data_IF_409587967185
#
_entry.id   IF_409587967185
#
_cell.length_a   1.000
_cell.length_b   1.000
_cell.length_c   1.000
_cell.angle_alpha   90.00
_cell.angle_beta   90.00
_cell.angle_gamma   90.00
#
_symmetry.space_group_name_H-M   'P 1'
#
loop_
_entity.id
_entity.type
_entity.pdbx_description
1 polymer ?
#
# COMPACT_ATOMS: atom_id res chain seq x y z
N UNK A 1 17.94 25.19 5.08
CA UNK A 1 17.28 24.03 5.61
C UNK A 1 17.56 22.98 4.56
N UNK A 2 18.46 22.20 4.70
CA UNK A 2 18.83 21.23 3.87
C UNK A 2 18.80 19.99 4.79
N UNK A 3 17.92 19.12 4.39
CA UNK A 3 17.54 17.53 4.60
C UNK A 3 16.58 17.07 4.40
N UNK A 4 15.93 17.09 3.12
CA UNK A 4 15.14 16.21 2.52
C UNK A 4 15.91 14.94 1.86
N UNK A 5 15.63 14.28 3.37
CA UNK A 5 15.78 12.93 3.77
C UNK A 5 15.14 12.05 1.87
N UNK A 6 16.57 11.60 1.46
CA UNK A 6 16.23 10.99 -0.21
C UNK A 6 15.68 9.89 0.03
N UNK A 7 14.67 9.87 0.36
CA UNK A 7 13.32 8.42 0.34
C UNK A 7 13.62 8.02 -1.30
N UNK A 8 14.52 6.78 -1.22
CA UNK A 8 14.12 6.54 -2.53
C UNK A 8 13.46 5.71 -2.73
N UNK A 9 11.98 5.34 -3.46
CA UNK A 9 11.12 4.08 -3.94
C UNK A 9 11.66 3.24 -3.75
N UNK A 10 11.57 1.96 -3.36
CA UNK A 10 11.74 0.52 -3.64
C UNK A 10 11.31 0.31 -5.39
N UNK A 11 11.52 -0.44 -6.13
CA UNK A 11 11.53 -0.84 -7.55
C UNK A 11 10.32 -1.23 -7.52
N UNK A 12 9.65 -2.69 -6.52
CA UNK A 12 8.33 -2.56 -6.03
C UNK A 12 7.42 -1.65 -6.13
N UNK A 13 7.68 -0.43 -5.88
CA UNK A 13 6.23 0.66 -5.96
C UNK A 13 6.60 1.69 -7.09
N UNK A 14 8.31 1.86 -7.38
CA UNK A 14 7.98 2.60 -8.22
C UNK A 14 7.48 1.92 -9.68
N UNK A 15 7.47 0.63 -9.68
CA UNK A 15 6.93 -0.05 -11.11
C UNK A 15 5.46 -0.25 -10.92
N UNK A 16 4.24 0.38 -9.56
CA UNK A 16 3.50 0.87 -10.13
C UNK A 16 3.02 2.10 -11.19
N UNK A 17 4.28 2.96 -11.29
CA UNK A 17 4.10 4.03 -11.97
C UNK A 17 4.93 4.12 -13.30
N UNK A 18 5.24 2.75 -13.68
CA UNK A 18 5.64 2.57 -14.64
C UNK A 18 4.70 1.93 -15.99
N UNK A 19 4.89 2.16 -17.26
CA UNK A 19 4.57 2.03 -18.46
C UNK A 19 4.43 0.47 -18.27
N UNK A 20 3.64 0.05 -19.08
CA UNK A 20 3.91 -1.85 -20.12
C UNK A 20 5.18 -2.10 -20.46
N UNK A 21 5.90 -0.59 -21.12
CA UNK A 21 6.95 -0.36 -21.77
C UNK A 21 8.40 -0.05 -21.00
N UNK A 22 8.29 -0.20 -19.74
CA UNK A 22 8.82 0.03 -18.72
C UNK A 22 9.36 1.88 -18.24
N UNK A 23 8.69 2.36 -18.79
CA UNK A 23 9.14 3.81 -18.41
C UNK A 23 8.18 4.46 -17.28
N UNK A 24 8.88 4.99 -16.75
CA UNK A 24 7.80 5.89 -15.89
C UNK A 24 7.52 6.71 -16.20
N UNK A 25 6.11 7.19 -16.15
CA UNK A 25 5.09 8.08 -16.10
C UNK A 25 5.14 9.76 -15.83
N UNK A 26 5.72 8.89 -14.03
CA UNK A 26 5.26 9.98 -12.94
C UNK A 26 6.27 10.51 -12.83
N UNK A 27 6.51 12.18 -12.95
CA UNK A 27 7.83 12.65 -12.02
C UNK A 27 8.25 11.92 -10.95
N UNK A 28 9.45 11.42 -10.56
CA UNK A 28 10.47 10.72 -9.19
C UNK A 28 9.49 11.61 -8.10
N UNK A 29 10.09 12.91 -7.90
CA UNK A 29 9.69 13.60 -6.99
C UNK A 29 7.85 13.45 -6.23
N UNK A 30 6.93 13.06 -7.59
CA UNK A 30 5.48 12.63 -6.82
C UNK A 30 5.31 11.36 -6.30
N UNK A 31 6.26 10.34 -7.54
CA UNK A 31 6.45 8.99 -6.69
C UNK A 31 7.17 8.93 -5.15
N UNK A 32 7.95 9.33 -5.02
CA UNK A 32 8.28 9.46 -3.55
C UNK A 32 7.15 9.89 -2.78
N UNK A 33 6.39 11.15 -2.88
CA UNK A 33 5.91 11.75 -2.22
C UNK A 33 4.24 10.85 -2.01
N UNK A 34 3.83 9.84 -3.10
CA UNK A 34 3.33 8.94 -3.12
C UNK A 34 3.75 7.69 -1.81
N UNK A 35 4.49 7.59 -2.46
CA UNK A 35 5.44 6.48 -1.63
C UNK A 35 5.77 6.60 0.26
N UNK A 36 5.83 7.78 0.34
CA UNK A 36 5.79 7.97 2.28
C UNK A 36 4.27 8.16 2.49
N UNK A 37 3.54 8.87 1.45
CA UNK A 37 2.11 8.36 2.25
C UNK A 37 1.68 6.82 2.22
N UNK A 38 2.21 6.37 1.35
CA UNK A 38 1.86 4.69 1.89
C UNK A 38 2.46 3.50 2.72
N UNK A 39 3.69 3.93 2.92
CA UNK A 39 4.80 3.91 4.04
C UNK A 39 4.03 4.32 5.18
N UNK A 40 3.33 5.51 5.84
CA UNK A 40 2.85 6.06 6.69
C UNK A 40 1.71 5.44 7.12
N UNK A 41 0.65 5.27 6.44
CA UNK A 41 -0.22 4.42 5.92
C UNK A 41 -0.08 2.69 6.52
N UNK A 42 0.82 2.12 6.07
CA UNK A 42 1.01 1.34 6.46
C UNK A 42 1.19 0.89 7.72
N UNK A 43 2.13 1.87 8.35
CA UNK A 43 2.74 1.93 9.59
C UNK A 43 1.16 2.29 10.69
N UNK A 44 1.12 3.06 10.52
CA UNK A 44 -0.61 2.91 11.12
C UNK A 44 -1.34 2.38 10.90
N UNK A 45 -1.52 1.69 9.92
CA UNK A 45 -2.23 0.23 10.28
C UNK A 45 -2.41 -0.76 11.00
N UNK A 46 -0.62 -0.98 10.87
CA UNK A 46 -0.18 -2.15 11.85
C UNK A 46 -0.47 -2.25 13.50
N UNK A 47 -1.02 -1.10 13.70
CA UNK A 47 -1.73 -0.67 15.01
C UNK A 47 -3.00 -0.90 15.17
N UNK A 48 -3.55 -0.91 13.99
CA UNK A 48 -5.43 -0.94 14.07
C UNK A 48 -5.28 -2.51 13.53
N UNK A 49 -4.46 -2.91 12.87
CA UNK A 49 -4.37 -4.63 12.29
C UNK A 49 -4.71 -5.49 13.39
N UNK A 50 -3.20 -5.11 14.08
CA UNK A 50 -3.15 -5.30 15.60
C UNK A 50 -4.54 -5.97 16.77
N UNK A 51 -4.88 -4.41 16.88
CA UNK A 51 -6.01 -4.42 17.68
C UNK A 51 -7.29 -5.19 17.54
N UNK A 52 -7.48 -5.49 15.85
CA UNK A 52 -8.55 -6.16 15.21
C UNK A 52 -8.34 -7.56 15.42
N UNK A 53 -7.10 -7.92 15.68
CA UNK A 53 -6.78 -9.36 15.54
C UNK A 53 -6.72 -9.70 17.29
N UNK A 54 -6.16 -9.19 17.96
CA UNK A 54 -6.74 -9.43 19.27
C UNK A 54 -8.31 -9.21 19.94
N UNK A 55 -8.74 -8.38 19.23
CA UNK A 55 -10.62 -8.87 19.53
C UNK A 55 -10.88 -10.14 18.90
N UNK A 56 -10.02 -11.06 18.48
CA UNK A 56 -10.71 -12.56 18.10
C UNK A 56 -12.09 -12.21 16.99
N UNK A 57 -12.06 -11.08 16.53
CA UNK A 57 -13.29 -10.90 15.32
C UNK A 57 -13.22 -11.10 14.36
N UNK A 58 -11.86 -11.36 13.84
CA UNK A 58 -11.40 -11.87 12.53
C UNK A 58 -9.69 -12.04 12.11
N UNK A 59 -9.83 -12.93 11.06
CA UNK A 59 -8.84 -13.52 10.48
C UNK A 59 -7.49 -12.61 10.23
N UNK A 60 -6.28 -12.64 10.05
CA UNK A 60 -5.07 -12.10 9.61
C UNK A 60 -5.75 -11.78 8.15
N UNK A 61 -6.15 -12.46 7.46
CA UNK A 61 -6.42 -12.59 5.84
C UNK A 61 -7.57 -11.58 5.84
N UNK A 62 -9.43 -11.43 6.77
CA UNK A 62 -9.71 -10.90 6.84
C UNK A 62 -9.33 -9.66 6.98
N UNK A 63 -8.84 -9.02 7.93
CA UNK A 63 -8.34 -7.70 8.84
C UNK A 63 -7.20 -7.22 7.09
N UNK A 64 -6.86 -7.92 6.46
CA UNK A 64 -5.57 -7.44 5.15
C UNK A 64 -6.57 -6.76 4.01
N UNK A 65 -7.84 -8.00 3.94
CA UNK A 65 -8.95 -8.01 2.89
C UNK A 65 -9.50 -6.68 3.34
N UNK A 66 -9.98 -6.30 4.05
CA UNK A 66 -11.04 -5.54 4.79
C UNK A 66 -10.71 -3.85 5.09
N UNK A 67 -9.18 -4.32 4.93
CA UNK A 67 -8.39 -3.26 4.99
C UNK A 67 -8.34 -2.27 3.94
N UNK A 68 -7.81 -3.39 3.13
CA UNK A 68 -7.54 -3.42 1.09
C UNK A 68 -9.06 -2.62 1.11
N UNK A 69 -10.31 -3.60 0.69
CA UNK A 69 -11.34 -2.96 0.60
C UNK A 69 -11.75 -1.09 0.71
N UNK A 70 -11.15 -1.20 2.05
CA UNK A 70 -11.66 0.14 2.74
C UNK A 70 -10.58 1.61 1.65
N UNK A 71 -9.53 1.02 1.50
CA UNK A 71 -8.33 1.45 0.93
C UNK A 71 -8.62 1.85 -0.75
N UNK A 72 -9.18 0.91 -1.59
CA UNK A 72 -9.56 0.82 -2.62
C UNK A 72 -10.55 1.43 -2.70
N UNK A 73 -11.65 1.85 -2.27
CA UNK A 73 -12.90 2.10 -1.92
C UNK A 73 -12.74 3.53 -3.07
N UNK A 74 -14.21 4.37 -3.78
CA UNK A 74 -13.76 5.69 -4.13
C UNK A 74 -13.98 6.60 -3.36
N UNK A 75 -12.77 7.71 -4.06
CA UNK A 75 -12.32 8.92 -2.95
C UNK A 75 -11.30 8.41 -1.76
N UNK A 76 -10.58 7.35 -1.85
CA UNK A 76 -10.02 6.92 -1.23
C UNK A 76 -8.10 8.05 -0.75
N UNK A 77 -7.43 7.46 0.45
CA UNK A 77 -6.66 8.27 -0.48
C UNK A 77 -5.20 8.23 -1.56
N UNK A 78 -5.70 6.84 -1.20
CA UNK A 78 -4.89 5.98 -2.88
C UNK A 78 -5.30 5.27 -3.49
N UNK A 79 -4.71 5.07 -5.07
CA UNK A 79 -4.92 4.40 -6.17
C UNK A 79 -5.25 2.89 -5.43
N UNK A 80 -6.29 2.05 -6.55
CA UNK A 80 -6.41 0.30 -5.90
C UNK A 80 -4.94 0.35 -6.12
N UNK A 81 -4.44 0.33 -7.03
CA UNK A 81 -2.69 -0.33 -7.26
C UNK A 81 -1.83 0.14 -5.52
N UNK A 82 -1.87 1.63 -5.35
CA UNK A 82 -1.02 1.27 -4.47
C UNK A 82 -1.87 1.03 -3.10
N UNK A 83 -3.16 1.30 -2.77
CA UNK A 83 -3.61 -0.06 -1.68
C UNK A 83 -3.23 -0.92 -1.90
N UNK A 84 -3.12 -1.83 -2.95
CA UNK A 84 -2.15 -3.11 -3.04
C UNK A 84 -1.20 -3.46 -2.59
N UNK A 85 -0.15 -2.73 -2.84
CA UNK A 85 1.04 -2.18 -2.31
C UNK A 85 1.35 -1.94 -1.28
N UNK A 86 0.39 -1.29 -0.50
CA UNK A 86 -0.03 -0.68 1.46
C UNK A 86 -0.46 -1.71 1.96
N UNK A 87 -1.08 -2.99 1.46
CA UNK A 87 -1.55 -4.16 2.09
C UNK A 87 -0.39 -5.26 2.28
N UNK A 88 0.67 -5.23 1.04
CA UNK A 88 1.32 -6.14 0.79
C UNK A 88 2.48 -5.40 2.22
N UNK A 89 3.04 -4.55 2.20
CA UNK A 89 3.80 -3.92 3.28
C UNK A 89 3.50 -4.14 4.53
N UNK A 90 2.13 -4.34 4.65
CA UNK A 90 1.37 -4.10 6.33
C UNK A 90 1.46 -6.06 6.10
N UNK A 91 1.26 -6.75 5.67
CA UNK A 91 1.28 -7.98 5.48
C UNK A 91 2.99 -8.30 6.56
N UNK A 92 3.49 -7.66 5.84
CA UNK A 92 5.25 -7.50 6.09
C UNK A 92 5.43 -7.26 6.90
N UNK A 93 5.47 -6.22 7.56
CA UNK A 93 5.50 -5.89 9.50
C UNK A 93 4.69 -6.38 10.00
N UNK A 94 3.82 -6.80 9.73
CA UNK A 94 3.53 -8.07 10.90
C UNK A 94 3.74 -9.03 10.59
N UNK A 95 4.16 -9.30 9.96
CA UNK A 95 5.06 -10.94 9.74
C UNK A 95 3.67 -12.11 9.47
N UNK A 96 3.26 -11.37 8.51
CA UNK A 96 1.48 -12.23 7.86
C UNK A 96 1.87 -12.60 6.72
N UNK A 97 1.35 -13.52 6.35
CA UNK A 97 1.25 -14.06 4.80
C UNK A 97 0.20 -13.49 3.93
N UNK A 98 1.02 -13.00 3.07
CA UNK A 98 0.10 -11.78 2.19
C UNK A 98 -0.96 -12.19 1.92
N UNK A 99 -2.36 -11.89 1.56
CA UNK A 99 -3.31 -12.37 1.33
C UNK A 99 -3.59 -12.24 -0.60
N UNK A 100 -4.20 -13.33 -1.03
CA UNK A 100 -4.66 -13.06 -2.37
C UNK A 100 -5.10 -11.78 -2.59
N UNK A 101 -4.83 -10.72 -3.15
CA UNK A 101 -5.83 -9.32 -3.52
C UNK A 101 -6.49 -9.62 -4.55
N UNK A 102 -8.01 -9.09 -4.66
CA UNK A 102 -8.25 -8.91 -5.79
C UNK A 102 -7.60 -8.54 -6.72
N UNK A 103 -7.45 -8.98 -8.32
CA UNK A 103 -6.62 -8.25 -8.77
C UNK A 103 -7.41 -7.01 -9.46
N UNK A 104 -6.80 -5.90 -9.73
CA UNK A 104 -7.68 -4.50 -10.17
C UNK A 104 -8.04 -5.07 -11.54
N UNK A 105 -9.54 -5.39 -11.77
CA UNK A 105 -9.72 -5.60 -12.75
C UNK A 105 -9.95 -4.29 -13.54
N UNK A 106 -8.89 -4.39 -14.54
CA UNK A 106 -8.70 -3.34 -15.26
C UNK A 106 -10.26 -2.49 -15.88
N UNK A 107 -10.23 -1.56 -14.97
CA UNK A 107 -11.09 -0.63 -15.48
C UNK A 107 -11.01 0.58 -16.64
N UNK A 108 -10.87 -0.61 -17.59
CA UNK A 108 -11.70 0.03 -19.12
C UNK A 108 -12.12 1.21 -19.59
#
# INVERSE_FOLDING_TARGET
MDDTSQIQPPESFASLFRSRAGVLKTPIAEVVARYELCEDLACHLVEQAQTLYHSGNSSEEGILLGFHAALSAEGGPVTPAEAGWVIQRLAELLEWPTPQLPALQDQA
#
